data_IF_731014135747
#
_entry.id   IF_731014135747
#
_cell.length_a   1.000
_cell.length_b   1.000
_cell.length_c   1.000
_cell.angle_alpha   90.00
_cell.angle_beta   90.00
_cell.angle_gamma   90.00
#
_symmetry.space_group_name_H-M   'P 1'
#
loop_
_entity.id
_entity.type
_entity.pdbx_description
1 polymer ?
#
# COMPACT_ATOMS: atom_id res chain seq x y z
N UNK A 1 4.44 -3.39 -21.88
CA UNK A 1 4.71 -2.61 -20.45
C UNK A 1 4.06 -2.59 -19.50
N UNK A 2 2.98 -2.24 -19.44
CA UNK A 2 1.73 -2.39 -18.50
C UNK A 2 1.68 -3.92 -17.24
N UNK A 3 1.44 -4.62 -18.05
CA UNK A 3 1.67 -6.36 -17.62
C UNK A 3 2.98 -6.20 -16.54
N UNK A 4 4.10 -5.90 -17.11
CA UNK A 4 5.40 -5.57 -16.88
C UNK A 4 5.50 -5.02 -15.71
N UNK A 5 4.99 -3.58 -15.55
CA UNK A 5 5.11 -2.75 -14.40
C UNK A 5 3.92 -3.64 -13.30
N UNK A 6 2.70 -4.04 -13.38
CA UNK A 6 1.56 -4.49 -13.03
C UNK A 6 2.77 -5.91 -11.76
N UNK A 7 3.25 -6.93 -12.40
CA UNK A 7 3.70 -7.72 -12.24
C UNK A 7 5.60 -7.33 -11.37
N UNK A 8 5.89 -6.82 -11.85
CA UNK A 8 7.01 -5.86 -11.30
C UNK A 8 6.72 -5.34 -9.73
N UNK A 9 5.60 -4.35 -10.07
CA UNK A 9 5.02 -3.91 -8.38
C UNK A 9 4.48 -5.14 -7.63
N UNK A 10 4.03 -6.19 -7.67
CA UNK A 10 3.35 -7.07 -7.21
C UNK A 10 4.87 -8.24 -6.63
N UNK A 11 5.27 -8.26 -7.62
CA UNK A 11 6.96 -8.97 -6.88
C UNK A 11 7.59 -7.86 -5.97
N UNK A 12 7.45 -6.89 -5.93
CA UNK A 12 8.38 -5.94 -4.69
C UNK A 12 7.15 -6.39 -3.69
N UNK A 13 5.89 -6.14 -3.62
CA UNK A 13 5.03 -6.13 -2.63
C UNK A 13 5.26 -7.27 -2.04
N UNK A 14 5.51 -8.54 -2.62
CA UNK A 14 5.40 -9.96 -2.28
C UNK A 14 6.84 -9.92 -1.06
N UNK A 15 8.12 -9.43 -2.04
CA UNK A 15 9.27 -9.26 -0.89
C UNK A 15 9.33 -8.35 0.41
N UNK A 16 8.45 -7.71 0.35
CA UNK A 16 8.21 -6.26 1.36
C UNK A 16 7.27 -6.67 2.89
N UNK A 17 5.97 -7.69 1.79
CA UNK A 17 4.86 -8.56 3.08
C UNK A 17 6.30 -9.78 4.00
N UNK A 18 6.86 -10.73 3.10
CA UNK A 18 8.02 -11.17 3.60
C UNK A 18 9.09 -10.61 4.81
N UNK A 19 9.66 -9.40 4.06
CA UNK A 19 9.88 -8.13 5.50
C UNK A 19 9.35 -7.84 6.61
N UNK A 20 8.56 -7.66 6.35
CA UNK A 20 7.21 -6.91 7.20
C UNK A 20 6.79 -8.10 8.18
N UNK A 21 6.68 -9.02 8.11
CA UNK A 21 6.16 -10.36 8.53
C UNK A 21 7.01 -10.95 9.32
N UNK A 22 8.48 -10.61 9.43
CA UNK A 22 9.73 -10.87 9.90
C UNK A 22 9.37 -9.74 11.16
N UNK A 23 9.41 -8.33 11.01
CA UNK A 23 9.20 -7.67 12.20
C UNK A 23 8.48 -7.22 12.93
N UNK A 24 7.36 -7.85 12.43
CA UNK A 24 5.68 -7.35 12.97
C UNK A 24 5.11 -8.72 13.51
N UNK A 25 5.66 -9.97 13.21
CA UNK A 25 5.01 -11.15 13.38
C UNK A 25 3.31 -11.47 13.75
N UNK A 26 3.29 -11.65 14.89
CA UNK A 26 1.53 -12.03 15.40
C UNK A 26 1.11 -10.88 15.95
N UNK A 27 1.72 -9.67 15.78
CA UNK A 27 1.15 -8.50 16.58
C UNK A 27 0.82 -7.87 15.36
N UNK A 28 1.03 -7.34 14.35
CA UNK A 28 1.02 -6.21 13.37
C UNK A 28 0.99 -4.80 13.45
N UNK A 29 1.04 -4.04 12.83
CA UNK A 29 0.77 -2.74 12.91
C UNK A 29 2.14 -1.83 13.56
N UNK A 30 3.14 -2.35 13.36
CA UNK A 30 4.43 -2.13 14.01
C UNK A 30 4.27 -2.08 15.55
N UNK A 31 3.31 -2.71 15.96
CA UNK A 31 2.98 -2.78 17.62
C UNK A 31 3.71 -3.05 18.33
N UNK A 32 4.82 -4.16 18.28
CA UNK A 32 5.95 -4.21 18.75
C UNK A 32 7.71 -3.60 18.85
N UNK A 33 7.27 -2.98 17.15
CA UNK A 33 8.65 -2.33 17.09
C UNK A 33 8.94 -1.04 17.97
N UNK A 34 10.13 -0.85 18.27
CA UNK A 34 10.52 0.14 18.89
C UNK A 34 10.49 1.93 18.23
N UNK A 35 9.45 2.14 17.72
CA UNK A 35 9.57 3.45 17.44
C UNK A 35 8.09 4.03 17.95
N UNK A 36 8.32 5.28 18.15
CA UNK A 36 7.14 6.40 18.72
C UNK A 36 5.79 6.25 17.57
N UNK A 37 4.50 6.05 18.56
CA UNK A 37 3.47 6.47 18.39
C UNK A 37 2.67 7.29 18.41
N UNK A 38 1.59 7.75 17.65
CA UNK A 38 0.59 8.68 17.98
C UNK A 38 -0.48 7.56 17.90
N UNK A 39 -1.51 7.53 18.74
CA UNK A 39 -2.75 6.76 18.71
C UNK A 39 -3.96 7.77 18.52
N UNK A 40 -4.28 8.67 18.59
CA UNK A 40 -4.73 9.60 18.77
C UNK A 40 -4.58 10.79 17.90
N UNK A 41 -5.81 11.35 16.68
CA UNK A 41 -5.23 12.58 16.28
C UNK A 41 -6.32 12.41 14.75
N UNK A 42 -7.58 13.17 15.14
CA UNK A 42 -8.48 13.72 14.05
C UNK A 42 -7.96 13.49 12.38
N UNK A 43 -6.86 14.15 12.15
CA UNK A 43 -6.13 13.69 10.93
C UNK A 43 -5.81 12.31 10.67
N UNK A 44 -6.02 11.54 11.80
CA UNK A 44 -5.60 9.86 11.39
C UNK A 44 -6.86 9.33 10.96
N UNK A 45 -8.59 10.01 11.00
CA UNK A 45 -9.48 9.34 10.68
C UNK A 45 -9.72 9.70 9.35
N UNK A 46 -8.98 10.74 9.24
CA UNK A 46 -9.08 11.06 7.22
C UNK A 46 -7.85 10.41 6.58
N UNK A 47 -6.43 10.81 6.81
CA UNK A 47 -5.44 9.98 5.77
C UNK A 47 -4.85 8.86 6.20
N UNK A 48 -5.71 8.24 7.47
CA UNK A 48 -4.39 7.22 8.06
C UNK A 48 -6.19 6.17 8.20
N UNK A 49 -7.12 6.09 7.67
CA UNK A 49 -8.58 5.08 7.91
C UNK A 49 -8.73 4.72 9.79
N UNK A 50 -8.36 6.09 10.41
CA UNK A 50 -8.12 5.82 11.83
C UNK A 50 -7.37 5.12 12.57
N UNK A 51 -6.09 4.58 11.75
CA UNK A 51 -5.22 3.64 12.38
C UNK A 51 -4.18 4.80 12.76
N UNK A 52 -3.32 3.96 14.22
CA UNK A 52 -2.60 4.79 14.73
C UNK A 52 -1.55 5.01 13.91
N UNK A 53 -0.80 6.06 13.90
CA UNK A 53 0.56 6.01 13.15
C UNK A 53 1.62 6.29 13.58
N UNK A 54 2.81 5.25 13.53
CA UNK A 54 3.95 4.82 13.78
C UNK A 54 5.16 5.33 12.96
N UNK A 55 6.24 5.84 13.71
CA UNK A 55 7.19 6.00 13.58
C UNK A 55 8.20 5.24 12.14
N UNK A 56 7.52 3.94 12.23
CA UNK A 56 8.01 2.64 11.19
C UNK A 56 7.38 3.42 10.03
N UNK A 57 6.09 3.49 10.36
CA UNK A 57 5.00 4.18 9.00
C UNK A 57 5.35 5.44 8.64
N UNK A 58 6.10 6.46 9.52
CA UNK A 58 5.39 7.62 9.00
C UNK A 58 7.56 7.83 7.89
N UNK A 59 8.05 6.92 8.27
CA UNK A 59 9.49 6.69 7.62
C UNK A 59 9.06 5.76 6.63
N UNK A 60 8.76 4.76 6.28
CA UNK A 60 8.42 3.88 5.28
C UNK A 60 7.76 4.27 4.24
N UNK A 61 6.74 5.06 4.10
CA UNK A 61 5.75 5.23 3.63
C UNK A 61 6.26 6.18 2.21
N UNK A 62 6.92 7.31 3.05
CA UNK A 62 7.55 8.25 2.03
C UNK A 62 8.91 7.45 1.51
N UNK A 63 9.73 6.84 2.07
CA UNK A 63 10.73 6.08 1.33
C UNK A 63 10.22 5.24 0.47
N UNK A 64 9.09 4.56 0.42
CA UNK A 64 8.28 3.58 -0.89
C UNK A 64 8.15 4.59 -1.92
N UNK A 65 7.27 5.86 -1.53
CA UNK A 65 7.20 6.71 -2.49
C UNK A 65 8.52 7.03 -3.46
N UNK A 66 9.64 7.35 -2.39
CA UNK A 66 10.74 7.59 -3.18
C UNK A 66 11.24 6.70 -4.15
N UNK A 67 11.38 5.47 -3.64
CA UNK A 67 12.08 4.51 -4.67
C UNK A 67 10.42 4.21 -5.89
N UNK A 68 9.47 4.14 -5.69
CA UNK A 68 8.54 4.58 -7.09
C UNK A 68 8.69 5.47 -8.09
N UNK A 69 9.39 6.59 -7.43
CA UNK A 69 9.68 8.02 -7.94
C UNK A 69 10.71 7.76 -8.90
N UNK A 70 11.71 7.46 -8.40
CA UNK A 70 13.00 7.20 -8.83
C UNK A 70 13.31 6.80 -10.17
N UNK A 71 13.05 6.46 -11.05
CA UNK A 71 12.57 6.18 -12.14
C UNK A 71 12.22 7.72 -12.63
N UNK A 72 11.32 8.31 -12.60
CA UNK A 72 10.76 9.65 -13.15
C UNK A 72 12.03 10.43 -12.57
N UNK A 73 12.56 10.79 -11.16
CA UNK A 73 13.53 11.07 -10.94
C UNK A 73 15.11 11.32 -11.69
N UNK A 74 15.41 9.66 -11.94
CA UNK A 74 16.23 9.35 -12.78
C UNK A 74 16.03 10.14 -13.73
N UNK A 75 15.49 9.71 -15.06
CA UNK A 75 15.03 9.85 -16.68
C UNK A 75 15.05 11.19 -16.37
N UNK A 76 14.37 12.10 -15.55
CA UNK A 76 14.33 13.14 -15.76
C UNK A 76 12.70 13.69 -16.72
N UNK A 77 11.89 12.49 -17.08
CA UNK A 77 11.14 12.74 -17.80
C UNK A 77 9.57 12.68 -17.07
N UNK A 78 9.34 13.72 -16.12
CA UNK A 78 8.22 14.00 -15.28
C UNK A 78 7.04 13.93 -16.50
N UNK A 79 5.90 13.55 -16.47
CA UNK A 79 4.57 13.60 -17.01
C UNK A 79 3.54 13.39 -16.28
N UNK A 80 2.09 14.21 -16.51
CA UNK A 80 1.01 13.54 -15.69
C UNK A 80 0.40 11.86 -15.58
N UNK A 81 0.85 11.12 -17.08
CA UNK A 81 0.91 9.94 -17.14
C UNK A 81 1.96 9.35 -16.30
N UNK A 82 2.75 9.50 -16.15
CA UNK A 82 3.96 8.63 -15.39
C UNK A 82 3.55 9.27 -13.92
N UNK A 83 3.20 9.89 -13.72
CA UNK A 83 3.09 10.37 -12.14
C UNK A 83 1.69 9.37 -12.03
N UNK A 84 0.75 9.26 -12.64
CA UNK A 84 -0.86 8.58 -12.51
C UNK A 84 -0.47 7.49 -12.37
N UNK A 85 0.73 7.21 -13.36
CA UNK A 85 1.27 5.69 -13.05
C UNK A 85 2.08 5.38 -11.64
N UNK A 86 2.78 5.81 -11.43
CA UNK A 86 3.17 5.64 -9.89
C UNK A 86 2.36 5.91 -8.78
N UNK A 87 1.41 6.67 -8.57
CA UNK A 87 0.45 6.54 -7.83
C UNK A 87 -0.15 5.72 -7.42
N UNK A 88 -0.55 4.76 -8.94
CA UNK A 88 -1.45 3.42 -9.13
C UNK A 88 -0.27 2.41 -8.59
N UNK A 89 0.91 2.53 -9.04
CA UNK A 89 1.76 1.50 -8.50
C UNK A 89 1.45 1.32 -7.04
N UNK A 90 1.79 2.55 -6.32
CA UNK A 90 2.51 2.53 -4.74
C UNK A 90 0.89 2.39 -4.14
N UNK A 91 -0.28 2.70 -4.71
CA UNK A 91 -1.86 2.18 -4.30
C UNK A 91 -1.85 0.23 -4.31
N UNK A 92 -1.49 0.18 -5.84
CA UNK A 92 -1.56 -1.53 -5.86
C UNK A 92 -0.56 -2.15 -5.15
N UNK A 93 0.97 -1.63 -5.08
CA UNK A 93 1.68 -2.23 -3.69
C UNK A 93 1.47 -2.36 -2.42
N UNK A 94 0.65 -1.27 -1.76
CA UNK A 94 0.49 -1.55 -0.62
C UNK A 94 -0.64 -2.16 -0.19
N UNK A 95 -1.97 -2.02 -1.78
CA UNK A 95 -2.67 -3.39 -1.10
C UNK A 95 -2.26 -4.65 -1.53
N UNK A 96 -1.65 -5.00 -2.38
CA UNK A 96 -0.98 -6.23 -2.36
C UNK A 96 0.30 -6.97 -1.70
N UNK A 97 1.03 -5.61 -1.00
CA UNK A 97 1.59 -5.97 0.36
C UNK A 97 0.76 -6.67 1.79
N UNK A 98 0.28 -5.53 1.81
CA UNK A 98 -0.82 -6.20 3.07
C UNK A 98 -1.77 -7.04 3.18
N UNK A 99 -1.79 -7.75 1.78
CA UNK A 99 -2.57 -8.73 1.53
C UNK A 99 -1.97 -9.89 1.10
N UNK A 100 -0.79 -10.24 1.01
CA UNK A 100 0.30 -11.01 0.73
C UNK A 100 0.50 -10.91 2.32
N UNK A 101 0.98 -10.06 3.30
CA UNK A 101 1.16 -10.16 4.43
C UNK A 101 -0.05 -11.17 5.04
N UNK A 102 -0.74 -11.29 5.35
CA UNK A 102 -2.04 -11.88 5.85
C UNK A 102 -2.30 -13.40 5.27
N UNK A 103 -2.31 -13.40 3.84
CA UNK A 103 -1.66 -14.97 3.20
C UNK A 103 -0.53 -15.68 3.61
N UNK A 104 0.55 -14.84 3.79
CA UNK A 104 2.01 -15.56 3.96
C UNK A 104 2.40 -15.49 5.35
N UNK A 105 1.62 -14.82 6.28
CA UNK A 105 1.72 -14.48 7.88
C UNK A 105 1.45 -15.96 7.98
N UNK A 106 2.50 -16.83 8.88
CA UNK A 106 1.55 -18.10 9.78
C UNK A 106 0.68 -17.59 10.97
N UNK A 107 0.76 -16.28 11.65
CA UNK A 107 -0.09 -16.41 13.08
C UNK A 107 -1.35 -15.71 11.88
N UNK A 108 -1.76 -15.43 10.70
CA UNK A 108 -2.78 -15.42 9.97
C UNK A 108 -3.34 -16.21 9.19
N UNK A 109 -2.73 -16.26 7.97
CA UNK A 109 -3.53 -16.94 6.90
C UNK A 109 -4.67 -16.41 6.36
N UNK A 110 -5.07 -17.12 5.30
CA UNK A 110 -6.72 -16.72 4.70
C UNK A 110 -7.82 -16.87 5.94
N UNK A 111 -7.09 -17.75 6.33
CA UNK A 111 -8.44 -18.11 7.14
C UNK A 111 -8.87 -16.97 8.91
N UNK A 112 -7.96 -15.67 8.43
CA UNK A 112 -8.20 -14.95 10.00
C UNK A 112 -8.10 -13.91 9.62
N UNK A 113 -8.79 -14.06 7.60
CA UNK A 113 -8.90 -12.40 6.95
C UNK A 113 -10.46 -11.86 7.17
N UNK A 114 -10.04 -11.19 8.87
CA UNK A 114 -11.39 -10.78 8.43
C UNK A 114 -11.55 -9.85 10.43
N UNK A 115 -12.84 -8.96 10.42
CA UNK A 115 -12.37 -7.87 10.90
C UNK A 115 -12.23 -8.10 12.37
N UNK A 116 -12.74 -9.44 12.85
CA UNK A 116 -12.63 -9.95 14.43
C UNK A 116 -11.15 -10.32 14.63
N UNK A 117 -9.78 -10.54 13.68
CA UNK A 117 -8.77 -10.55 14.39
C UNK A 117 -7.99 -9.83 13.63
N UNK A 118 -8.31 -8.48 13.05
CA UNK A 118 -7.25 -7.33 12.38
C UNK A 118 -8.15 -5.85 12.88
N UNK A 119 -7.72 -5.58 13.98
CA UNK A 119 -8.35 -4.63 15.19
C UNK A 119 -7.60 -3.08 14.11
N UNK A 120 -6.60 -3.27 13.66
CA UNK A 120 -6.32 -2.01 12.99
C UNK A 120 -6.71 -1.64 11.64
N UNK A 121 -7.70 -2.62 11.26
CA UNK A 121 -8.48 -2.13 9.79
C UNK A 121 -9.69 -1.75 10.63
N UNK A 122 -9.57 -0.56 10.63
CA UNK A 122 -10.84 0.07 11.48
C UNK A 122 -12.61 -0.26 10.59
N UNK A 123 -12.20 -0.24 8.99
CA UNK A 123 -13.43 -0.29 8.57
C UNK A 123 -13.31 -1.46 7.18
N UNK A 124 -14.38 -2.03 7.44
CA UNK A 124 -14.72 -3.48 6.32
C UNK A 124 -16.00 -3.02 5.32
N UNK A 125 -15.84 -3.44 3.66
CA UNK A 125 -16.97 -3.79 3.07
C UNK A 125 -16.28 -5.38 2.63
N UNK A 126 -17.54 -6.05 2.91
CA UNK A 126 -17.50 -7.86 2.44
C UNK A 126 -16.36 -7.97 3.41
N UNK A 127 -15.73 -8.60 2.26
CA UNK A 127 -14.56 -9.85 2.76
C UNK A 127 -13.49 -9.16 3.00
N UNK A 128 -13.64 -7.24 2.64
CA UNK A 128 -11.90 -7.18 2.95
C UNK A 128 -11.71 -5.93 3.43
N UNK A 129 -11.19 -5.17 3.51
CA UNK A 129 -11.20 -3.84 4.46
C UNK A 129 -11.26 -2.85 2.93
N UNK A 130 -12.48 -1.89 3.91
CA UNK A 130 -13.20 -0.65 3.03
C UNK A 130 -11.77 -0.13 1.86
N UNK A 131 -11.12 0.36 2.41
CA UNK A 131 -9.62 1.18 1.73
C UNK A 131 -9.00 0.21 1.09
N UNK A 132 -8.86 -1.52 0.69
CA UNK A 132 -8.65 -1.84 0.09
C UNK A 132 -9.53 -1.82 -1.73
N UNK A 133 -10.63 -1.46 -1.49
CA UNK A 133 -12.11 -1.38 -2.53
C UNK A 133 -11.44 0.08 -3.16
N UNK A 134 -11.71 0.99 -2.54
CA UNK A 134 -11.29 2.35 -2.57
C UNK A 134 -9.85 2.21 -3.45
N UNK A 135 -8.73 2.14 -2.88
CA UNK A 135 -7.43 2.32 -3.12
C UNK A 135 -7.26 0.91 -4.47
N UNK A 136 -7.88 0.30 -5.07
CA UNK A 136 -8.29 -0.86 -6.09
C UNK A 136 -8.54 0.18 -7.01
N UNK A 137 -10.14 0.72 -6.75
CA UNK A 137 -10.95 1.72 -8.05
C UNK A 137 -9.94 2.76 -8.13
N UNK A 138 -9.60 3.61 -7.47
CA UNK A 138 -8.68 4.24 -7.95
C UNK A 138 -7.31 4.31 -8.83
N UNK A 139 -6.49 3.26 -7.92
CA UNK A 139 -5.58 2.38 -8.89
C UNK A 139 -5.72 1.69 -10.20
N UNK A 140 -7.15 1.61 -10.36
CA UNK A 140 -7.89 0.90 -11.56
C UNK A 140 -7.99 2.28 -12.83
N UNK A 141 -8.18 3.43 -12.07
CA UNK A 141 -8.68 4.40 -12.93
C UNK A 141 -7.56 5.47 -13.02
N UNK A 142 -6.63 5.35 -12.58
CA UNK A 142 -5.41 6.29 -12.73
C UNK A 142 -4.24 5.33 -14.17
N UNK A 143 -4.32 3.81 -13.20
CA UNK A 143 -3.60 2.93 -14.80
C UNK A 143 -4.40 3.03 -16.16
N UNK A 144 -5.58 3.18 -16.41
CA UNK A 144 -6.04 3.77 -17.19
C UNK A 144 -5.67 4.83 -17.87
N UNK A 145 -5.63 5.89 -17.59
CA UNK A 145 -5.50 7.60 -17.59
C UNK A 145 -3.86 7.46 -17.90
N UNK A 146 -2.95 6.59 -17.19
CA UNK A 146 -1.71 6.24 -17.60
C UNK A 146 -1.75 6.40 -19.09
N UNK A 147 -2.41 5.30 -19.37
CA UNK A 147 -1.90 4.21 -20.70
C UNK A 147 -3.04 5.24 -22.15
N UNK A 148 -3.91 6.56 -21.83
CA UNK A 148 -4.34 6.66 -22.90
C UNK A 148 -3.54 7.56 -23.72
N UNK A 149 -3.19 7.65 -24.95
CA UNK A 149 -2.68 8.39 -25.89
C UNK A 149 -2.90 9.96 -25.89
N UNK A 150 -1.44 10.71 -26.27
CA UNK A 150 -1.94 11.87 -25.90
C UNK A 150 -3.29 12.24 -27.49
N UNK A 151 -4.33 12.69 -27.52
CA UNK A 151 -5.13 13.24 -27.95
C UNK A 151 -4.41 14.26 -28.74
N UNK A 152 -3.77 13.91 -29.98
CA UNK A 152 -3.07 15.70 -30.53
C UNK A 152 -3.99 16.30 -30.58
N UNK A 153 -3.83 17.41 -30.46
CA UNK A 153 -4.73 19.10 -31.03
C UNK A 153 -4.34 19.25 -31.93
#
# INVERSE_FOLDING_TARGET
>A
MLLLTLGWTVLLALFFAHVEIQIEGAAGWAANLPTWRIEHHWLLDIFWGGRPMTGYHAWLFPCMALFFHFPLAFAGNWSWRAEARVFACIMLFWISEDFLWFVLNPAYGVAHFAPRYIPWHIHWWGPAPSDYWVSLSIAAVLFWMSCRAERSR
#
